data_IF_090756541250
#
_entry.id   IF_090756541250
#
_cell.length_a   1.000
_cell.length_b   1.000
_cell.length_c   1.000
_cell.angle_alpha   90.00
_cell.angle_beta   90.00
_cell.angle_gamma   90.00
#
_symmetry.space_group_name_H-M   'P 1'
#
loop_
_entity.id
_entity.type
_entity.pdbx_description
1 polymer ?
#
# COMPACT_ATOMS: atom_id res chain seq x y z
N UNK A 1 13.83 -7.47 10.34
CA UNK A 1 15.34 -7.10 9.11
C UNK A 1 14.52 -6.27 7.87
N UNK A 2 14.04 -7.00 7.21
CA UNK A 2 13.60 -5.90 6.04
C UNK A 2 12.43 -4.74 5.97
N UNK A 3 12.08 -4.38 7.17
CA UNK A 3 11.39 -3.21 7.89
C UNK A 3 12.53 -2.20 8.26
N UNK A 4 13.24 -3.07 9.49
CA UNK A 4 14.39 -1.98 9.83
C UNK A 4 15.57 -1.61 8.49
N UNK A 5 15.75 -2.52 7.59
CA UNK A 5 16.52 -2.11 6.43
C UNK A 5 15.78 -0.94 5.03
N UNK A 6 14.30 -0.62 5.24
CA UNK A 6 13.72 0.06 4.36
C UNK A 6 13.61 1.57 5.25
N UNK A 7 13.88 1.12 6.40
CA UNK A 7 13.45 2.24 7.81
C UNK A 7 14.87 3.00 8.02
N UNK A 8 15.59 2.15 7.54
CA UNK A 8 17.47 2.76 8.18
C UNK A 8 17.97 3.57 7.05
N UNK A 9 18.02 3.60 6.19
CA UNK A 9 18.20 4.55 5.09
C UNK A 9 17.71 5.88 5.41
N UNK A 10 16.05 6.31 5.63
CA UNK A 10 15.85 7.79 5.88
C UNK A 10 16.71 7.95 7.31
N UNK A 11 16.99 7.42 7.98
CA UNK A 11 17.20 7.59 9.47
C UNK A 11 19.09 8.21 9.46
N UNK A 12 19.74 7.60 8.44
CA UNK A 12 20.89 8.10 8.33
C UNK A 12 21.29 8.91 7.43
N UNK A 13 20.46 9.17 6.57
CA UNK A 13 20.65 10.75 6.21
C UNK A 13 20.11 12.04 7.19
N UNK A 14 19.18 12.00 7.82
CA UNK A 14 18.84 13.19 8.81
C UNK A 14 19.32 13.11 9.88
N UNK A 15 20.31 11.76 10.38
CA UNK A 15 20.96 11.30 11.51
C UNK A 15 22.07 11.42 11.33
N UNK A 16 23.18 11.78 12.59
CA UNK A 16 24.57 11.36 12.80
C UNK A 16 24.39 9.73 13.22
N UNK A 17 25.18 9.06 12.53
CA UNK A 17 25.61 7.42 12.83
C UNK A 17 24.87 6.86 14.03
N UNK A 18 25.59 7.96 15.69
CA UNK A 18 25.19 7.53 16.59
C UNK A 18 23.59 7.30 16.55
N UNK A 19 22.84 8.29 16.21
CA UNK A 19 21.58 8.46 16.63
C UNK A 19 20.75 7.63 15.44
N UNK A 20 21.24 7.32 14.44
CA UNK A 20 20.69 6.55 13.64
C UNK A 20 20.31 4.73 14.16
N UNK A 21 21.86 4.19 14.84
CA UNK A 21 22.20 3.04 15.35
C UNK A 21 21.46 3.15 16.70
N UNK A 22 21.20 4.02 17.45
CA UNK A 22 20.79 4.33 18.53
C UNK A 22 19.07 3.82 18.14
N UNK A 23 18.06 4.69 17.26
CA UNK A 23 17.03 4.36 17.12
C UNK A 23 16.69 3.15 16.57
N UNK A 24 17.92 2.21 15.50
CA UNK A 24 17.94 1.42 15.11
C UNK A 24 17.65 -0.09 15.77
N UNK A 25 18.27 -0.03 16.88
CA UNK A 25 18.86 -0.45 18.20
C UNK A 25 17.36 -0.20 19.40
N UNK A 26 16.98 0.71 19.15
CA UNK A 26 15.68 0.53 20.09
C UNK A 26 14.22 0.06 19.73
N UNK A 27 14.40 0.35 17.60
CA UNK A 27 13.41 -0.56 16.99
C UNK A 27 13.30 -1.80 17.09
N UNK A 28 14.83 -2.47 17.04
CA UNK A 28 15.00 -3.97 17.31
C UNK A 28 14.79 -4.62 18.83
N UNK A 29 15.19 -3.45 19.69
CA UNK A 29 14.20 -3.71 20.84
C UNK A 29 12.68 -3.94 21.38
N UNK A 30 12.26 -2.60 20.35
CA UNK A 30 10.47 -2.82 20.84
C UNK A 30 10.23 -4.22 19.94
N UNK A 31 10.52 -4.48 18.85
CA UNK A 31 10.20 -5.34 17.91
C UNK A 31 10.37 -7.16 18.78
N UNK A 32 11.12 -7.01 19.53
CA UNK A 32 11.61 -8.40 21.03
C UNK A 32 10.69 -7.89 22.36
N UNK A 33 10.28 -6.88 22.61
CA UNK A 33 9.71 -6.50 23.52
C UNK A 33 7.92 -7.18 22.94
N UNK A 34 7.55 -6.63 21.70
CA UNK A 34 6.83 -7.06 21.58
C UNK A 34 6.20 -8.77 20.83
N UNK A 35 7.19 -9.27 20.13
CA UNK A 35 7.89 -10.46 19.98
C UNK A 35 7.31 -11.37 21.30
N UNK A 36 8.09 -10.95 22.56
CA UNK A 36 7.83 -11.33 23.95
C UNK A 36 6.37 -11.08 24.41
N UNK A 37 5.54 -10.11 24.19
CA UNK A 37 4.40 -9.47 24.59
C UNK A 37 3.30 -10.12 23.67
N UNK A 38 3.41 -11.09 22.61
CA UNK A 38 2.78 -11.66 21.59
C UNK A 38 3.08 -13.33 22.61
N UNK A 39 3.81 -13.59 22.81
CA UNK A 39 3.98 -14.77 23.12
C UNK A 39 3.52 -15.15 24.95
N UNK A 40 3.44 -13.97 25.48
CA UNK A 40 3.09 -13.82 26.83
C UNK A 40 1.19 -13.39 26.99
N UNK A 41 0.90 -13.01 25.65
CA UNK A 41 -0.28 -12.41 25.41
C UNK A 41 -1.17 -13.56 25.33
N UNK A 42 -1.04 -14.19 24.38
CA UNK A 42 -1.56 -15.94 23.59
C UNK A 42 -1.41 -16.51 25.24
N UNK A 43 -1.17 -16.33 26.14
CA UNK A 43 -1.51 -17.13 27.52
C UNK A 43 -2.56 -16.92 28.14
N UNK A 44 -3.04 -15.17 28.82
CA UNK A 44 -3.82 -14.72 29.14
C UNK A 44 -4.16 -13.28 29.93
N UNK A 45 -3.51 -12.48 28.49
CA UNK A 45 -4.44 -11.30 28.61
C UNK A 45 -4.85 -10.75 27.26
N UNK A 46 -5.90 -10.08 27.62
CA UNK A 46 -6.40 -9.79 25.86
C UNK A 46 -5.94 -7.90 26.08
N UNK A 47 -5.25 -7.84 24.77
CA UNK A 47 -5.27 -6.23 24.37
C UNK A 47 -6.39 -6.19 24.25
N UNK A 48 -6.71 -5.00 25.28
CA UNK A 48 -7.98 -4.12 24.97
C UNK A 48 -7.88 -3.11 24.01
N UNK A 49 -9.21 -2.73 23.51
CA UNK A 49 -8.95 -2.02 22.44
C UNK A 49 -8.46 -0.39 22.76
N UNK A 50 -8.14 0.14 24.04
CA UNK A 50 -7.69 1.19 24.40
C UNK A 50 -6.61 1.14 23.72
N UNK A 51 -5.23 0.20 23.66
CA UNK A 51 -4.20 0.13 23.05
C UNK A 51 -4.42 0.73 21.68
N UNK A 52 -5.46 0.29 20.60
CA UNK A 52 -5.25 1.14 19.81
C UNK A 52 -6.11 2.19 19.33
N UNK A 53 -6.70 2.95 20.44
CA UNK A 53 -6.94 4.14 20.41
C UNK A 53 -6.04 4.68 20.69
N UNK A 54 -5.15 4.72 21.55
CA UNK A 54 -3.91 5.44 22.16
C UNK A 54 -2.58 5.10 20.75
N UNK A 55 -2.63 4.18 20.22
CA UNK A 55 -1.37 4.30 18.90
C UNK A 55 -2.44 5.00 17.84
N UNK A 56 -3.81 5.24 17.52
CA UNK A 56 -4.36 5.84 16.77
C UNK A 56 -4.07 7.35 17.02
N UNK A 57 -4.19 7.46 18.15
CA UNK A 57 -4.76 9.52 19.12
C UNK A 57 -2.97 9.63 18.73
N UNK A 58 -2.07 8.59 19.19
CA UNK A 58 -0.65 9.06 18.81
C UNK A 58 -0.14 9.63 17.68
N UNK A 59 -0.62 8.31 16.22
CA UNK A 59 -0.74 9.09 15.07
C UNK A 59 -0.78 10.24 14.91
N UNK A 60 -1.79 10.45 15.19
CA UNK A 60 -2.90 11.54 15.26
C UNK A 60 -2.25 13.09 15.27
N UNK A 61 -2.29 12.84 16.46
CA UNK A 61 -1.11 13.89 17.08
C UNK A 61 0.20 14.34 16.57
N UNK A 62 0.85 13.19 16.03
CA UNK A 62 2.25 13.01 15.06
C UNK A 62 1.70 13.82 14.23
N UNK A 63 1.08 13.60 13.45
CA UNK A 63 0.06 13.68 12.03
C UNK A 63 0.11 15.32 12.57
N UNK A 64 -0.76 15.97 13.29
CA UNK A 64 -1.28 17.28 14.10
C UNK A 64 0.23 18.64 13.56
N UNK A 65 1.13 17.69 14.62
CA UNK A 65 2.43 18.10 15.01
C UNK A 65 3.20 18.53 13.44
N UNK A 66 3.45 17.19 12.73
CA UNK A 66 4.57 16.97 11.72
C UNK A 66 4.22 17.39 10.64
N UNK A 67 2.70 17.71 10.35
CA UNK A 67 2.04 18.10 8.85
C UNK A 67 2.60 19.76 8.78
N UNK A 68 1.80 20.48 9.55
CA UNK A 68 1.99 22.09 8.89
C UNK A 68 3.64 22.38 9.29
N UNK A 69 4.61 21.77 9.81
CA UNK A 69 5.96 21.87 9.66
C UNK A 69 6.40 21.13 8.44
N UNK A 70 6.03 20.05 7.75
CA UNK A 70 6.35 19.68 6.25
C UNK A 70 5.70 20.72 5.62
N UNK A 71 4.54 21.36 5.71
CA UNK A 71 3.98 22.24 4.83
C UNK A 71 5.03 23.30 4.56
N UNK A 72 5.57 24.02 5.98
CA UNK A 72 5.97 25.19 5.59
C UNK A 72 7.61 24.88 4.72
N UNK A 73 7.77 23.85 4.64
CA UNK A 73 9.37 23.35 3.71
C UNK A 73 10.30 23.57 4.54
N UNK A 74 10.08 24.03 5.62
CA UNK A 74 10.90 23.66 6.63
C UNK A 74 12.23 22.79 7.03
N UNK A 75 11.28 21.87 7.22
CA UNK A 75 12.49 20.46 7.91
C UNK A 75 12.13 19.41 6.31
N UNK A 76 11.77 19.01 5.84
CA UNK A 76 11.20 18.68 4.43
C UNK A 76 10.58 19.35 3.92
N UNK A 77 10.89 19.42 2.10
CA UNK A 77 10.33 20.04 0.91
C UNK A 77 8.80 19.36 0.97
N UNK A 78 8.25 19.02 1.76
CA UNK A 78 6.86 19.02 1.65
C UNK A 78 6.27 17.42 1.05
N UNK A 79 5.24 17.06 0.84
CA UNK A 79 4.93 15.60 0.07
C UNK A 79 5.02 16.13 -1.31
N UNK A 80 5.62 15.99 -2.44
CA UNK A 80 5.60 15.95 -3.96
C UNK A 80 4.18 15.33 -4.31
N UNK A 81 3.70 14.51 -3.74
CA UNK A 81 2.25 13.34 -4.09
C UNK A 81 1.15 14.06 -3.63
N UNK A 82 1.06 14.80 -2.60
CA UNK A 82 0.34 15.45 -1.88
C UNK A 82 -0.09 16.55 -3.00
N UNK A 83 0.94 16.86 -3.19
CA UNK A 83 0.88 18.74 -4.33
C UNK A 83 0.57 17.99 -5.72
N UNK A 84 0.51 16.56 -5.86
CA UNK A 84 0.37 15.77 -7.26
C UNK A 84 -1.41 15.57 -7.59
N UNK A 85 -1.81 15.38 -6.12
CA UNK A 85 -3.05 15.31 -6.21
C UNK A 85 -3.55 16.24 -6.03
N UNK A 86 -3.16 17.36 -5.45
CA UNK A 86 -3.62 18.73 -5.39
C UNK A 86 -3.74 19.13 -6.90
N UNK A 87 -2.68 19.13 -7.94
CA UNK A 87 -2.40 19.95 -9.23
C UNK A 87 -3.48 18.99 -10.09
N UNK A 88 -3.31 17.74 -9.83
CA UNK A 88 -4.28 17.02 -10.62
C UNK A 88 -6.22 17.22 -10.63
N UNK A 89 -6.52 17.50 -9.40
CA UNK A 89 -7.86 17.57 -8.99
C UNK A 89 -8.45 19.33 -9.21
N UNK A 90 -6.80 20.21 -8.95
CA UNK A 90 -7.80 21.39 -9.03
C UNK A 90 -7.84 21.49 -11.30
N UNK A 91 -6.56 20.97 -11.70
CA UNK A 91 -6.84 20.60 -13.01
C UNK A 91 -8.17 20.49 -13.01
N UNK A 92 -8.69 19.29 -12.87
CA UNK A 92 -9.57 18.35 -13.14
C UNK A 92 -10.43 19.62 -13.11
N UNK A 93 -10.81 20.60 -11.97
CA UNK A 93 -11.80 21.47 -11.70
C UNK A 93 -12.27 22.50 -12.78
N UNK A 94 -11.02 23.05 -13.35
CA UNK A 94 -10.57 23.75 -14.29
C UNK A 94 -10.50 23.43 -15.83
N UNK A 95 -11.36 22.04 -15.74
CA UNK A 95 -11.48 20.90 -17.26
C UNK A 95 -10.16 21.65 -17.94
N UNK A 96 -8.53 21.41 -17.47
CA UNK A 96 -7.87 21.18 -17.87
C UNK A 96 -6.89 19.67 -17.51
N UNK A 97 -6.01 19.54 -18.24
CA UNK A 97 -5.67 18.02 -18.60
C UNK A 97 -4.98 17.92 -17.20
N UNK A 98 -4.80 16.84 -16.07
CA UNK A 98 -4.06 17.09 -14.72
C UNK A 98 -2.76 16.46 -14.97
N UNK A 99 -2.33 16.19 -16.03
CA UNK A 99 -0.87 15.76 -16.23
C UNK A 99 -0.31 16.44 -17.45
N UNK A 100 -0.83 17.79 -17.43
CA UNK A 100 0.43 18.53 -18.17
C UNK A 100 1.00 19.39 -17.07
N UNK A 101 0.59 19.44 -16.07
CA UNK A 101 1.62 20.54 -14.72
C UNK A 101 2.52 19.72 -14.06
N UNK A 102 3.60 20.15 -13.50
CA UNK A 102 4.71 19.31 -12.63
C UNK A 102 4.43 19.87 -11.31
N UNK A 103 4.93 18.88 -10.09
CA UNK A 103 4.88 18.95 -8.47
C UNK A 103 5.86 20.36 -9.00
N UNK A 104 5.55 20.67 -7.63
CA UNK A 104 6.72 21.73 -6.86
C UNK A 104 8.08 20.78 -6.87
N UNK A 105 8.34 20.06 -7.06
CA UNK A 105 9.55 19.50 -7.66
C UNK A 105 10.21 19.12 -8.99
N UNK A 106 9.09 19.67 -9.77
CA UNK A 106 9.14 19.34 -11.43
C UNK A 106 8.94 18.00 -11.43
N UNK A 107 8.53 16.73 -10.66
CA UNK A 107 8.02 15.21 -11.38
C UNK A 107 6.69 15.74 -12.25
N UNK A 108 6.55 14.96 -12.68
CA UNK A 108 5.38 14.64 -13.52
C UNK A 108 4.22 14.07 -11.92
N UNK A 109 3.02 13.92 -12.49
CA UNK A 109 2.01 13.34 -11.46
C UNK A 109 2.15 12.01 -11.31
N UNK A 110 1.66 11.26 -10.41
CA UNK A 110 1.99 9.82 -10.48
C UNK A 110 0.79 9.07 -9.94
N UNK A 111 -0.35 9.43 -9.40
CA UNK A 111 -1.35 9.31 -8.57
C UNK A 111 -2.36 8.79 -10.34
N UNK A 112 -3.17 7.95 -9.96
CA UNK A 112 -4.45 7.64 -11.87
C UNK A 112 -5.72 7.70 -10.75
N UNK A 113 -6.57 8.02 -11.70
CA UNK A 113 -7.67 9.05 -11.41
C UNK A 113 -8.78 8.08 -10.62
N UNK A 114 -8.28 7.35 -9.96
CA UNK A 114 -8.94 6.15 -9.17
C UNK A 114 -8.23 7.08 -7.61
N UNK A 115 -7.17 7.59 -7.05
CA UNK A 115 -6.84 7.93 -6.20
C UNK A 115 -7.23 9.49 -6.39
N UNK A 116 -7.21 9.94 -6.93
CA UNK A 116 -8.07 11.59 -7.59
C UNK A 116 -9.50 11.74 -6.81
N UNK A 117 -10.44 10.51 -7.37
CA UNK A 117 -11.89 9.97 -7.12
C UNK A 117 -11.75 9.67 -5.07
N UNK A 118 -11.02 9.27 -4.65
CA UNK A 118 -11.19 8.93 -3.54
C UNK A 118 -10.58 10.06 -2.73
N UNK A 119 -9.87 11.07 -3.09
CA UNK A 119 -9.10 12.12 -2.33
C UNK A 119 -10.12 13.62 -2.41
N UNK A 120 -11.13 13.41 -4.00
CA UNK A 120 -12.17 14.76 -3.91
C UNK A 120 -13.13 14.66 -2.89
N UNK A 121 -13.41 14.35 -1.89
CA UNK A 121 -14.06 14.65 -0.38
C UNK A 121 -13.68 15.58 -0.25
N UNK A 122 -12.41 15.70 0.18
CA UNK A 122 -11.07 15.99 1.14
C UNK A 122 -10.06 17.01 0.44
N UNK A 123 -10.23 17.39 -1.30
CA UNK A 123 -10.22 18.22 -1.70
C UNK A 123 -11.06 19.51 -1.28
N UNK A 124 -12.44 19.10 -1.62
CA UNK A 124 -13.35 20.10 -1.49
C UNK A 124 -13.48 20.64 -0.33
N UNK A 125 -13.01 20.01 0.90
CA UNK A 125 -12.80 20.69 2.19
C UNK A 125 -11.63 21.21 2.52
N UNK A 126 -10.65 21.25 1.15
CA UNK A 126 -9.40 21.91 1.23
C UNK A 126 -8.68 21.53 1.74
N UNK A 127 -8.60 19.78 2.96
CA UNK A 127 -7.26 19.51 2.96
C UNK A 127 -7.33 17.95 2.59
N UNK A 128 -6.37 17.74 1.37
CA UNK A 128 -6.55 16.41 0.35
C UNK A 128 -5.89 15.35 1.87
N UNK A 129 -5.22 15.58 2.63
CA UNK A 129 -4.18 15.06 3.48
C UNK A 129 -5.23 14.36 4.79
N UNK A 130 -6.16 15.11 4.77
CA UNK A 130 -7.22 14.44 5.94
C UNK A 130 -7.63 12.99 5.41
N UNK A 131 -7.65 12.84 4.11
CA UNK A 131 -7.84 11.83 3.89
C UNK A 131 -7.13 10.03 4.14
N UNK A 132 -6.32 10.68 4.68
CA UNK A 132 -5.06 9.92 5.48
C UNK A 132 -5.78 8.93 7.24
N UNK A 133 -6.62 9.93 7.55
CA UNK A 133 -6.87 9.54 9.03
C UNK A 133 -8.14 8.67 8.55
N UNK A 134 -9.42 8.89 7.63
CA UNK A 134 -10.25 7.90 7.16
C UNK A 134 -9.62 6.67 6.58
N UNK A 135 -8.49 6.55 5.91
CA UNK A 135 -8.25 5.45 5.33
C UNK A 135 -7.16 4.73 6.46
N UNK A 136 -6.53 5.33 7.32
CA UNK A 136 -5.85 4.98 8.35
C UNK A 136 -6.84 3.99 9.75
N UNK A 137 -7.90 5.05 10.17
CA UNK A 137 -9.06 4.59 11.08
C UNK A 137 -9.75 3.33 10.14
N UNK A 138 -10.37 2.81 9.01
CA UNK A 138 -10.98 1.76 8.10
C UNK A 138 -9.28 0.65 8.14
N UNK A 139 -8.45 0.65 8.04
CA UNK A 139 -7.31 -0.29 7.98
C UNK A 139 -7.28 -0.54 9.90
N UNK A 140 -7.50 0.06 10.86
CA UNK A 140 -7.40 -0.13 11.60
C UNK A 140 -8.21 -1.43 12.22
N UNK A 141 -9.50 -1.10 11.59
CA UNK A 141 -10.66 -2.09 11.24
C UNK A 141 -10.26 -2.96 10.59
N UNK A 142 -9.64 -3.12 9.75
CA UNK A 142 -9.02 -4.00 8.67
C UNK A 142 -8.28 -5.20 9.33
N UNK A 143 -7.30 -4.65 10.22
CA UNK A 143 -6.09 -5.36 10.67
C UNK A 143 -6.82 -6.24 11.63
N UNK A 144 -7.56 -5.97 12.53
CA UNK A 144 -8.73 -5.85 13.86
C UNK A 144 -9.04 -7.42 13.35
N UNK A 145 -9.53 -7.25 12.34
CA UNK A 145 -10.23 -8.49 11.48
C UNK A 145 -9.57 -9.28 10.62
N UNK A 146 -8.56 -9.01 10.21
CA UNK A 146 -7.53 -9.38 9.51
C UNK A 146 -6.77 -10.60 10.32
N UNK A 147 -6.35 -10.23 11.25
CA UNK A 147 -5.30 -11.00 12.51
C UNK A 147 -6.32 -11.42 13.38
N UNK A 148 -6.26 -13.09 13.60
CA UNK A 148 -7.25 -13.80 14.46
C UNK A 148 -6.70 -13.17 15.88
N UNK A 149 -5.48 -13.00 16.34
CA UNK A 149 -5.26 -11.90 17.33
C UNK A 149 -4.85 -10.36 17.45
N UNK A 150 -5.41 -9.81 18.35
CA UNK A 150 -5.33 -8.46 19.17
C UNK A 150 -3.77 -7.33 18.92
N UNK A 151 -3.07 -8.94 19.70
CA UNK A 151 -1.68 -8.78 20.10
C UNK A 151 -0.91 -8.61 18.49
N UNK A 152 -1.16 -9.32 17.55
CA UNK A 152 -0.71 -9.67 16.33
C UNK A 152 -0.83 -7.99 15.40
N UNK A 153 -2.24 -8.09 15.70
CA UNK A 153 -2.95 -6.55 14.73
C UNK A 153 -1.81 -5.82 15.74
N UNK A 154 -1.70 -5.56 16.62
CA UNK A 154 -1.12 -4.20 17.39
C UNK A 154 -0.15 -3.95 16.83
N UNK A 155 1.12 -5.50 17.11
CA UNK A 155 2.47 -5.08 16.71
C UNK A 155 2.87 -5.18 14.78
N UNK A 156 1.91 -5.43 14.28
CA UNK A 156 1.79 -5.18 12.99
C UNK A 156 1.40 -3.55 12.76
N UNK A 157 0.67 -2.99 13.29
CA UNK A 157 0.66 -1.51 13.10
C UNK A 157 1.91 -0.84 13.72
N UNK A 158 1.83 -0.82 14.66
CA UNK A 158 3.08 -0.16 15.63
C UNK A 158 4.33 -0.23 15.05
N UNK A 159 4.86 -1.58 14.52
CA UNK A 159 5.53 -1.95 13.50
C UNK A 159 5.83 -1.19 12.30
N UNK A 160 4.69 -0.97 11.89
CA UNK A 160 4.69 -0.08 10.49
C UNK A 160 4.23 1.09 10.19
N UNK A 161 3.74 1.83 11.30
CA UNK A 161 3.56 3.41 11.35
C UNK A 161 4.36 4.17 12.43
N UNK A 162 4.62 3.01 12.98
CA UNK A 162 5.41 4.30 14.29
C UNK A 162 7.06 3.60 13.77
N UNK A 163 7.26 2.55 14.16
CA UNK A 163 8.61 2.03 13.87
C UNK A 163 9.52 2.12 12.35
N UNK A 164 8.55 2.38 11.68
CA UNK A 164 8.76 2.72 9.98
C UNK A 164 9.38 4.40 9.67
N UNK A 165 10.28 4.89 9.90
CA UNK A 165 10.34 6.25 9.48
C UNK A 165 9.85 6.69 8.41
N UNK A 166 10.23 5.64 7.61
CA UNK A 166 9.42 6.62 5.95
C UNK A 166 8.01 5.99 5.82
N UNK A 167 7.73 5.37 6.72
CA UNK A 167 6.07 5.50 6.21
C UNK A 167 5.55 6.23 7.52
N UNK A 168 5.86 6.71 8.59
CA UNK A 168 5.52 7.70 9.46
C UNK A 168 6.12 9.11 8.58
N UNK A 169 7.01 9.56 7.77
CA UNK A 169 6.97 10.34 7.19
C UNK A 169 6.15 10.50 5.81
N UNK A 170 5.95 9.72 5.04
CA UNK A 170 4.80 9.65 4.56
C UNK A 170 3.71 10.04 4.71
N UNK A 171 2.97 9.17 6.09
CA UNK A 171 1.60 9.46 6.79
C UNK A 171 1.67 11.56 6.94
N UNK A 172 2.85 11.50 7.72
CA UNK A 172 2.70 12.77 8.30
C UNK A 172 2.95 14.01 7.61
N UNK A 173 3.48 13.74 6.25
CA UNK A 173 3.57 14.75 5.12
C UNK A 173 2.85 14.82 4.17
N UNK A 174 1.40 14.20 4.56
CA UNK A 174 0.24 14.02 3.48
C UNK A 174 1.03 13.30 2.54
N UNK A 175 1.54 12.54 2.28
CA UNK A 175 1.88 11.52 1.47
C UNK A 175 0.58 10.17 0.85
N UNK A 176 0.46 10.02 -0.49
CA UNK A 176 -0.50 8.85 -0.35
C UNK A 176 -0.21 7.36 -0.69
N UNK A 177 1.48 7.35 -0.22
CA UNK A 177 1.33 5.88 -0.92
C UNK A 177 1.18 4.55 0.19
N UNK A 178 1.48 4.73 1.57
CA UNK A 178 0.68 4.04 2.61
C UNK A 178 -1.14 3.73 2.31
N UNK A 179 -1.31 5.13 2.39
CA UNK A 179 -3.07 6.02 2.38
C UNK A 179 -3.27 4.20 1.01
N UNK A 180 -2.61 4.72 0.10
CA UNK A 180 -3.16 3.76 -1.23
C UNK A 180 -3.12 2.51 -1.22
N UNK A 181 -2.24 2.29 -0.27
CA UNK A 181 -1.86 0.24 0.17
C UNK A 181 -3.42 0.00 0.98
N UNK A 182 -3.76 0.98 2.31
CA UNK A 182 -4.33 0.92 2.64
C UNK A 182 -6.08 0.92 1.96
N UNK A 183 -6.12 1.43 1.56
CA UNK A 183 -7.76 1.77 0.72
C UNK A 183 -8.08 0.24 -0.30
N UNK A 184 -6.12 0.01 -0.81
CA UNK A 184 -6.26 -1.35 -1.94
C UNK A 184 -6.28 -3.08 -0.78
N UNK A 185 -5.69 -2.64 0.54
CA UNK A 185 -5.83 -3.60 1.11
C UNK A 185 -7.74 -3.96 1.51
N UNK A 186 -8.08 -2.77 2.13
CA UNK A 186 -9.88 -3.30 2.36
C UNK A 186 -10.26 -3.26 1.34
N UNK A 187 -10.33 -2.77 0.15
CA UNK A 187 -11.02 -3.34 -1.06
C UNK A 187 -10.84 -4.60 -1.29
N UNK A 188 -9.74 -5.50 -1.12
CA UNK A 188 -9.42 -6.83 -1.65
C UNK A 188 -9.95 -7.62 -0.43
N UNK A 189 -9.63 -7.22 0.85
CA UNK A 189 -10.54 -7.68 1.97
C UNK A 189 -12.46 -7.45 2.18
N UNK A 190 -12.66 -6.49 1.73
CA UNK A 190 -14.08 -6.46 1.29
C UNK A 190 -14.46 -7.73 0.32
N UNK A 191 -13.93 -7.62 -0.92
CA UNK A 191 -14.43 -8.35 -2.38
C UNK A 191 -14.36 -9.49 -1.90
N UNK A 192 -13.03 -10.32 -1.17
CA UNK A 192 -12.43 -11.54 -0.63
C UNK A 192 -14.27 -11.89 0.25
N UNK A 193 -14.44 -11.19 1.42
CA UNK A 193 -15.15 -11.76 2.46
C UNK A 193 -16.82 -11.78 1.51
N UNK A 194 -16.91 -10.68 0.49
CA UNK A 194 -18.06 -10.76 -0.58
C UNK A 194 -18.27 -12.01 -1.24
N UNK A 195 -17.09 -13.38 -1.56
CA UNK A 195 -17.43 -13.68 -2.38
C UNK A 195 -18.19 -15.31 -1.57
N UNK A 196 -18.27 -15.10 -0.83
CA UNK A 196 -18.66 -16.29 0.04
C UNK A 196 -20.44 -15.29 0.28
N UNK A 197 -21.01 -14.66 0.45
CA UNK A 197 -22.08 -14.16 -0.15
C UNK A 197 -23.20 -14.11 -1.16
N UNK A 198 -24.07 -13.33 -0.97
CA UNK A 198 -24.60 -13.02 -2.14
C UNK A 198 -24.55 -11.91 -3.30
N UNK A 199 -24.41 -12.11 -4.13
CA UNK A 199 -24.05 -11.32 -5.75
C UNK A 199 -24.17 -9.60 -5.44
N UNK A 200 -25.03 -9.39 -4.55
CA UNK A 200 -25.35 -7.58 -4.18
C UNK A 200 -24.27 -7.48 -3.49
N UNK A 201 -23.95 -8.00 -2.28
CA UNK A 201 -22.76 -7.75 -1.58
C UNK A 201 -21.71 -7.61 -2.38
N UNK A 202 -21.44 -8.64 -3.55
CA UNK A 202 -20.41 -8.68 -4.34
C UNK A 202 -20.07 -7.80 -5.59
N UNK A 203 -20.98 -6.95 -5.53
CA UNK A 203 -21.08 -5.96 -6.92
C UNK A 203 -20.62 -5.07 -6.42
N UNK A 204 -20.76 -4.53 -5.10
CA UNK A 204 -20.43 -3.15 -4.81
C UNK A 204 -19.42 -3.17 -4.31
N UNK A 205 -18.69 -4.55 -3.80
CA UNK A 205 -17.20 -4.61 -3.33
C UNK A 205 -16.63 -4.78 -4.61
N UNK A 206 -16.69 -5.32 -6.07
CA UNK A 206 -16.51 -5.36 -7.18
C UNK A 206 -15.66 -3.51 -7.34
N UNK A 207 -16.81 -3.17 -7.89
CA UNK A 207 -16.90 -1.89 -8.13
C UNK A 207 -15.86 -0.98 -7.21
N UNK A 208 -16.35 -1.01 -6.20
CA UNK A 208 -15.22 -0.34 -5.26
C UNK A 208 -13.96 -0.41 -5.25
N UNK A 209 -13.58 -2.24 -5.65
CA UNK A 209 -12.09 -2.36 -6.13
C UNK A 209 -11.48 -2.39 -7.23
N UNK A 210 -12.12 -1.98 -7.78
CA UNK A 210 -11.76 -1.15 -9.83
C UNK A 210 -11.46 -0.12 -9.31
N UNK A 211 -12.33 0.93 -8.71
CA UNK A 211 -11.42 2.40 -8.33
C UNK A 211 -10.45 2.32 -7.29
N UNK A 212 -10.59 1.73 -6.49
CA UNK A 212 -8.89 1.38 -5.83
C UNK A 212 -7.74 0.87 -6.54
N UNK A 213 -8.43 -0.12 -7.58
CA UNK A 213 -7.05 -0.48 -8.29
C UNK A 213 -6.65 0.22 -9.39
N UNK A 214 -7.47 1.45 -10.15
CA UNK A 214 -7.06 2.57 -11.00
C UNK A 214 -6.71 3.44 -10.09
N UNK A 215 -5.76 3.63 -9.16
CA UNK A 215 -5.43 4.19 -8.37
C UNK A 215 -3.91 4.81 -8.60
N UNK A 216 -3.45 3.32 -8.71
CA UNK A 216 -1.58 3.17 -9.24
C UNK A 216 -1.47 2.01 -10.08
N UNK A 217 -0.73 2.43 -11.36
CA UNK A 217 -0.88 0.77 -12.29
C UNK A 217 0.09 -0.12 -12.00
N UNK A 218 0.73 0.03 -10.66
CA UNK A 218 1.27 -0.91 -9.91
C UNK A 218 0.23 -2.22 -9.38
N UNK A 219 -0.64 -1.64 -8.81
CA UNK A 219 -1.95 -2.57 -8.55
C UNK A 219 -2.44 -3.31 -9.27
N UNK A 220 -2.26 -3.28 -10.71
CA UNK A 220 -3.03 -3.80 -11.48
C UNK A 220 -2.17 -5.48 -11.57
N UNK A 221 -1.36 -5.44 -11.23
CA UNK A 221 -0.69 -7.28 -11.27
C UNK A 221 -1.39 -7.93 -10.12
N UNK A 222 -2.38 -7.09 -9.27
CA UNK A 222 -3.44 -7.93 -7.76
C UNK A 222 -4.52 -8.67 -8.68
N UNK A 223 -4.55 -7.95 -10.01
CA UNK A 223 -5.70 -8.45 -10.47
C UNK A 223 -5.57 -10.19 -10.80
N UNK A 224 -4.63 -10.53 -11.73
CA UNK A 224 -3.70 -12.43 -11.59
C UNK A 224 -4.50 -12.99 -10.70
N UNK A 225 -3.66 -12.61 -9.18
CA UNK A 225 -4.11 -13.68 -8.40
C UNK A 225 -5.31 -13.72 -7.31
N UNK A 226 -5.67 -12.57 -7.78
CA UNK A 226 -7.28 -12.06 -7.09
C UNK A 226 -8.44 -13.15 -8.04
N UNK A 227 -7.62 -13.21 -9.49
CA UNK A 227 -8.79 -13.79 -10.48
C UNK A 227 -8.69 -15.79 -10.08
N UNK A 228 -7.48 -16.40 -10.05
CA UNK A 228 -6.76 -17.31 -9.73
C UNK A 228 -7.98 -17.46 -8.07
N UNK A 229 -7.77 -16.74 -7.13
CA UNK A 229 -8.59 -16.48 -5.70
C UNK A 229 -10.12 -16.64 -6.39
N UNK A 230 -10.46 -16.09 -7.00
CA UNK A 230 -11.82 -15.82 -6.99
C UNK A 230 -12.90 -17.30 -7.88
N UNK A 231 -11.84 -17.96 -9.17
CA UNK A 231 -12.24 -18.78 -9.78
C UNK A 231 -12.59 -19.96 -9.13
N UNK A 232 -11.39 -19.86 -7.85
CA UNK A 232 -11.45 -21.37 -6.95
C UNK A 232 -12.40 -21.03 -5.67
N UNK A 233 -13.42 -20.37 -5.79
CA UNK A 233 -14.66 -19.76 -4.73
C UNK A 233 -15.83 -19.65 -5.73
N UNK A 234 -15.76 -19.54 -6.56
CA UNK A 234 -17.15 -18.97 -7.10
C UNK A 234 -17.10 -19.89 -8.50
N UNK A 235 -18.42 -19.48 -9.01
CA UNK A 235 -18.25 -20.37 -10.62
C UNK A 235 -17.81 -19.44 -11.68
N UNK A 236 -17.39 -20.48 -12.68
CA UNK A 236 -16.97 -19.21 -14.23
C UNK A 236 -17.60 -18.05 -14.88
N UNK A 237 -18.86 -17.83 -14.98
CA UNK A 237 -19.83 -16.76 -14.75
C UNK A 237 -19.91 -15.71 -13.73
N UNK A 238 -20.05 -16.32 -12.43
CA UNK A 238 -19.82 -15.25 -11.66
C UNK A 238 -18.39 -14.61 -11.34
N UNK A 239 -17.36 -15.34 -11.72
CA UNK A 239 -15.56 -14.91 -12.01
C UNK A 239 -15.74 -13.89 -13.05
N UNK A 240 -15.62 -14.35 -13.99
CA UNK A 240 -16.51 -13.42 -15.11
C UNK A 240 -17.12 -12.38 -15.13
N UNK A 241 -18.20 -12.02 -14.42
CA UNK A 241 -18.98 -10.76 -14.30
C UNK A 241 -18.48 -9.92 -13.56
N UNK A 242 -17.87 -10.28 -11.92
CA UNK A 242 -17.05 -9.60 -11.06
C UNK A 242 -15.64 -9.31 -11.61
N UNK A 243 -15.23 -9.66 -12.23
CA UNK A 243 -13.99 -9.14 -12.78
C UNK A 243 -14.58 -8.07 -13.90
N UNK A 244 -15.43 -8.54 -14.67
CA UNK A 244 -15.98 -7.48 -15.99
C UNK A 244 -16.31 -6.14 -15.08
N UNK A 245 -17.38 -6.34 -13.71
CA UNK A 245 -17.65 -4.90 -13.44
C UNK A 245 -16.29 -4.20 -12.58
N UNK A 246 -15.01 -5.03 -12.13
CA UNK A 246 -13.79 -4.88 -11.67
C UNK A 246 -13.53 -3.45 -12.89
N UNK A 247 -13.33 -4.46 -13.97
CA UNK A 247 -12.53 -3.15 -15.02
C UNK A 247 -13.07 -2.31 -15.89
N UNK A 248 -14.67 -2.63 -15.64
CA UNK A 248 -15.86 -1.62 -16.19
C UNK A 248 -15.36 0.24 -15.10
N UNK A 249 -15.63 -0.26 -13.68
CA UNK A 249 -15.25 0.67 -12.53
C UNK A 249 -14.19 1.19 -13.10
N UNK A 250 -12.89 0.67 -13.22
CA UNK A 250 -11.79 1.59 -13.64
C UNK A 250 -11.20 2.09 -14.91
N UNK A 251 -12.20 1.49 -15.65
CA UNK A 251 -11.71 2.84 -16.87
C UNK A 251 -12.89 3.36 -17.31
N UNK A 252 -14.41 3.59 -16.25
CA UNK A 252 -14.90 4.31 -15.97
C UNK A 252 -14.67 5.90 -15.02
N UNK A 253 -13.55 5.36 -14.18
CA UNK A 253 -12.85 6.17 -13.89
C UNK A 253 -11.71 6.91 -14.69
N UNK A 254 -10.92 6.12 -15.22
CA UNK A 254 -9.70 6.32 -15.52
C UNK A 254 -9.97 7.21 -16.90
N UNK A 255 -10.66 6.24 -17.82
CA UNK A 255 -10.55 6.88 -19.44
C UNK A 255 -11.23 8.21 -19.77
N UNK A 256 -12.09 8.65 -19.07
CA UNK A 256 -12.82 10.26 -19.37
C UNK A 256 -11.61 10.65 -18.79
N UNK A 257 -10.69 11.16 -17.59
CA UNK A 257 -9.91 12.07 -17.57
C UNK A 257 -8.52 11.80 -18.58
N UNK A 258 -8.79 11.10 -19.20
CA UNK A 258 -7.66 11.23 -20.66
C UNK A 258 -8.07 11.45 -22.28
N UNK A 259 -9.55 11.95 -22.21
CA UNK A 259 -10.22 12.36 -23.15
C UNK A 259 -9.67 13.35 -23.86
N UNK A 260 -9.93 13.85 -25.37
CA UNK A 260 -10.53 13.29 -25.93
C UNK A 260 -9.65 11.82 -26.88
N UNK A 261 -8.39 12.50 -26.13
CA UNK A 261 -7.61 10.76 -27.21
C UNK A 261 -7.02 9.68 -25.78
N UNK A 262 -8.13 8.91 -24.91
CA UNK A 262 -7.74 8.72 -23.99
C UNK A 262 -6.27 7.48 -23.88
N UNK A 263 -6.80 6.69 -25.05
CA UNK A 263 -5.29 5.34 -24.54
C UNK A 263 -4.02 6.22 -25.02
N UNK A 264 -3.54 7.11 -26.15
CA UNK A 264 -2.47 7.99 -26.07
C UNK A 264 -2.13 8.66 -24.91
N UNK A 265 -2.91 8.93 -23.75
CA UNK A 265 -2.20 9.99 -23.42
C UNK A 265 -2.29 9.48 -21.78
N UNK A 266 -2.93 8.30 -22.19
CA UNK A 266 -2.49 7.16 -21.15
C UNK A 266 -1.21 6.53 -20.98
N UNK A 267 -1.01 5.85 -22.33
CA UNK A 267 0.07 5.49 -22.60
C UNK A 267 1.34 6.60 -22.71
N UNK A 268 1.23 7.56 -22.90
CA UNK A 268 1.99 8.99 -22.75
C UNK A 268 2.52 9.28 -21.18
N UNK A 269 1.41 8.94 -20.09
CA UNK A 269 1.31 8.82 -18.73
C UNK A 269 2.28 7.98 -18.19
N UNK A 270 1.88 6.44 -18.96
CA UNK A 270 2.67 5.50 -18.58
C UNK A 270 4.13 5.25 -18.73
N UNK A 271 4.32 6.51 -20.08
CA UNK A 271 5.80 6.74 -20.46
C UNK A 271 6.85 7.12 -19.97
N UNK A 272 5.94 8.42 -19.31
CA UNK A 272 6.45 9.46 -18.07
C UNK A 272 6.90 8.87 -17.09
N UNK A 273 6.03 7.53 -16.72
CA UNK A 273 6.50 6.86 -14.96
C UNK A 273 7.53 6.23 -15.45
N UNK A 274 8.06 5.52 -16.22
CA UNK A 274 9.01 4.66 -16.86
C UNK A 274 10.47 5.84 -17.17
N UNK A 275 10.45 7.03 -17.11
CA UNK A 275 11.42 7.43 -16.48
C UNK A 275 12.63 7.21 -15.99
N UNK A 276 12.11 6.67 -14.61
CA UNK A 276 12.67 5.79 -13.53
C UNK A 276 13.30 4.61 -14.10
N UNK A 277 13.12 4.23 -15.11
CA UNK A 277 14.01 3.26 -15.46
C UNK A 277 15.01 3.05 -15.73
N UNK A 278 15.38 4.59 -16.32
CA UNK A 278 16.78 4.72 -16.66
C UNK A 278 17.79 4.29 -16.04
N UNK A 279 17.73 4.13 -14.74
CA UNK A 279 18.45 4.53 -13.78
C UNK A 279 19.09 2.39 -13.92
N UNK A 280 18.23 1.74 -14.36
CA UNK A 280 18.53 0.52 -14.55
C UNK A 280 19.12 -0.19 -15.83
N UNK A 281 20.40 -0.81 -16.61
CA UNK A 281 20.85 -0.86 -17.73
C UNK A 281 19.97 -1.72 -18.65
N UNK A 282 19.73 -1.00 -20.01
CA UNK A 282 18.84 -0.98 -20.77
C UNK A 282 19.15 -2.64 -21.41
N UNK A 283 20.03 -3.19 -21.17
CA UNK A 283 20.12 -4.63 -21.77
C UNK A 283 19.39 -5.33 -20.98
N UNK A 284 18.69 -5.12 -20.14
CA UNK A 284 17.68 -5.93 -19.38
C UNK A 284 16.56 -6.00 -19.50
N UNK A 285 16.22 -4.75 -20.77
CA UNK A 285 14.94 -4.39 -20.90
C UNK A 285 13.68 -4.02 -19.69
N UNK A 286 13.78 -3.71 -18.91
CA UNK A 286 13.03 -3.57 -17.65
C UNK A 286 11.87 -2.78 -17.68
N UNK A 287 11.26 -2.33 -18.77
CA UNK A 287 10.29 -1.94 -18.87
C UNK A 287 9.23 -3.09 -19.10
N UNK A 288 9.69 -4.43 -20.04
CA UNK A 288 9.54 -5.51 -20.46
C UNK A 288 9.79 -6.57 -19.43
N UNK A 289 10.39 -6.57 -18.89
CA UNK A 289 11.15 -8.08 -18.43
C UNK A 289 10.50 -7.88 -17.16
N UNK A 290 10.92 -6.97 -16.15
CA UNK A 290 10.07 -6.87 -15.15
C UNK A 290 8.48 -6.89 -15.03
N UNK A 291 7.53 -6.14 -15.86
CA UNK A 291 6.34 -7.03 -15.42
C UNK A 291 5.87 -8.01 -16.04
N UNK A 292 6.51 -8.82 -17.03
CA UNK A 292 6.51 -10.55 -17.20
C UNK A 292 6.82 -11.50 -16.58
N UNK A 293 7.97 -10.67 -15.50
CA UNK A 293 8.70 -11.67 -14.58
C UNK A 293 7.74 -11.55 -13.34
N UNK A 294 6.58 -10.86 -12.86
CA UNK A 294 5.76 -10.21 -12.24
C UNK A 294 4.57 -10.95 -12.61
N UNK A 295 3.99 -11.30 -14.08
CA UNK A 295 3.11 -12.07 -14.08
C UNK A 295 3.51 -13.15 -14.28
N UNK A 296 4.30 -13.72 -14.77
CA UNK A 296 4.85 -15.25 -14.60
C UNK A 296 4.74 -15.68 -12.96
N UNK A 297 5.16 -14.97 -12.24
CA UNK A 297 5.43 -15.23 -10.69
C UNK A 297 4.12 -14.86 -10.09
N UNK A 298 2.69 -13.94 -10.90
CA UNK A 298 1.57 -13.61 -10.53
C UNK A 298 0.45 -15.30 -10.85
N UNK A 299 0.97 -15.95 -12.06
CA UNK A 299 0.48 -17.10 -12.29
C UNK A 299 0.26 -17.95 -11.98
N UNK A 300 1.73 -18.47 -11.03
CA UNK A 300 1.51 -19.47 -9.77
C UNK A 300 0.10 -19.56 -9.29
N UNK A 301 -0.57 -18.59 -8.84
CA UNK A 301 -1.44 -18.36 -7.89
C UNK A 301 -2.57 -19.58 -8.14
N UNK A 302 -2.83 -20.01 -9.70
CA UNK A 302 -3.80 -20.56 -10.26
C UNK A 302 -3.46 -21.92 -9.91
N UNK A 303 -2.07 -22.40 -9.42
CA UNK A 303 -1.76 -23.58 -9.05
C UNK A 303 -1.61 -24.06 -8.01
N UNK A 304 -1.96 -22.54 -7.16
CA UNK A 304 -1.86 -22.92 -5.37
C UNK A 304 -3.19 -22.49 -4.86
N UNK A 305 -3.68 -23.29 -3.79
CA UNK A 305 -4.91 -22.98 -3.12
C UNK A 305 -4.74 -21.63 -2.45
N UNK A 306 -5.94 -20.46 -2.84
CA UNK A 306 -5.73 -19.12 -2.24
C UNK A 306 -6.68 -18.82 -1.17
N UNK A 307 -5.89 -18.14 -0.44
CA UNK A 307 -6.81 -17.71 0.59
C UNK A 307 -6.29 -16.47 0.68
N UNK A 308 -6.57 -15.44 1.25
CA UNK A 308 -6.89 -14.00 1.65
C UNK A 308 -4.97 -13.30 1.98
N UNK A 309 -4.32 -14.15 3.22
CA UNK A 309 -2.93 -14.32 3.28
C UNK A 309 -2.22 -14.27 2.12
N UNK A 310 -2.54 -15.32 1.37
CA UNK A 310 -1.88 -15.94 0.11
C UNK A 310 -2.20 -14.87 -1.18
N UNK A 311 -2.82 -14.29 -0.94
CA UNK A 311 -2.60 -13.47 -1.54
C UNK A 311 -2.16 -12.00 -1.49
N UNK A 312 -2.11 -11.51 -0.38
CA UNK A 312 -0.96 -10.67 0.01
C UNK A 312 0.37 -11.15 -0.09
N UNK A 313 0.71 -12.37 -0.11
CA UNK A 313 1.83 -12.81 -0.15
C UNK A 313 2.42 -12.59 -1.68
N UNK A 314 1.31 -13.13 -2.81
CA UNK A 314 1.85 -13.06 -4.06
C UNK A 314 1.71 -11.50 -4.46
N UNK A 315 0.81 -10.37 -3.80
CA UNK A 315 0.93 -9.03 -4.38
C UNK A 315 2.63 -8.57 -3.87
N UNK A 316 2.96 -9.44 -2.52
CA UNK A 316 4.29 -8.51 -2.07
C UNK A 316 4.88 -8.74 -2.73
N UNK A 317 5.25 -10.40 -3.28
CA UNK A 317 6.18 -10.75 -3.89
C UNK A 317 6.55 -10.11 -5.64
N UNK A 318 5.35 -10.31 -5.89
CA UNK A 318 5.25 -9.69 -7.47
C UNK A 318 5.22 -7.91 -7.67
N UNK A 319 4.93 -7.13 -6.91
CA UNK A 319 5.01 -5.87 -6.04
C UNK A 319 6.69 -5.84 -5.74
N UNK A 320 7.39 -6.72 -5.42
CA UNK A 320 8.54 -6.74 -4.71
C UNK A 320 9.89 -7.05 -6.49
N UNK A 321 9.13 -7.83 -6.93
CA UNK A 321 9.97 -8.21 -8.15
C UNK A 321 9.94 -6.69 -9.35
N UNK A 322 8.69 -5.97 -9.20
CA UNK A 322 9.14 -4.49 -9.79
C UNK A 322 9.78 -3.41 -9.21
N UNK A 323 9.43 -3.47 -8.19
CA UNK A 323 10.24 -2.29 -7.03
C UNK A 323 11.39 -2.45 -6.97
N UNK A 324 11.90 -3.68 -6.34
CA UNK A 324 13.40 -3.70 -6.09
C UNK A 324 14.89 -3.25 -6.72
N UNK A 325 14.28 -3.54 -8.05
CA UNK A 325 15.10 -3.37 -9.07
C UNK A 325 15.62 -1.69 -9.26
N UNK A 326 14.64 -1.06 -8.90
CA UNK A 326 14.35 0.53 -8.75
C UNK A 326 14.57 0.89 -7.46
N UNK A 327 14.99 0.47 -6.37
CA UNK A 327 15.34 0.77 -5.09
C UNK A 327 16.71 0.56 -4.92
N UNK A 328 17.35 -0.37 -5.38
CA UNK A 328 18.64 -0.82 -5.99
C UNK A 328 19.68 -0.06 -6.76
N UNK A 329 19.01 0.52 -7.85
CA UNK A 329 19.55 1.29 -8.62
C UNK A 329 19.37 3.13 -8.38
N UNK A 330 18.34 3.24 -7.64
CA UNK A 330 18.48 4.31 -6.91
C UNK A 330 19.45 4.66 -6.11
N UNK A 331 20.04 3.12 -4.94
CA UNK A 331 20.80 3.35 -3.81
C UNK A 331 21.93 3.70 -4.84
N UNK A 332 22.48 2.68 -5.73
CA UNK A 332 23.75 3.12 -6.07
C UNK A 332 23.52 4.61 -7.06
N UNK A 333 22.78 4.96 -7.68
CA UNK A 333 23.60 5.84 -8.42
C UNK A 333 22.45 7.24 -8.66
N UNK A 334 21.80 7.13 -8.02
CA UNK A 334 20.99 8.68 -7.61
C UNK A 334 21.58 9.16 -6.40
N UNK A 335 22.28 10.42 -5.94
CA UNK A 335 22.36 10.81 -4.83
C UNK A 335 21.13 11.45 -4.09
N UNK A 336 19.82 11.90 -5.05
CA UNK A 336 18.60 12.12 -4.46
C UNK A 336 17.82 11.09 -4.01
N UNK A 337 17.90 9.92 -4.21
CA UNK A 337 16.88 9.09 -4.24
C UNK A 337 17.52 8.05 -3.53
N UNK A 338 18.85 8.35 -3.11
CA UNK A 338 19.63 6.72 -2.84
C UNK A 338 18.85 6.35 -1.52
N UNK A 339 18.01 6.65 -0.63
CA UNK A 339 17.62 6.30 0.50
C UNK A 339 16.02 6.47 0.41
N UNK A 340 15.32 6.23 -1.23
CA UNK A 340 13.89 6.30 -1.18
C UNK A 340 13.20 4.95 -1.14
N UNK A 341 13.88 3.75 0.14
CA UNK A 341 13.68 2.41 0.12
C UNK A 341 12.36 2.55 0.24
N UNK A 342 11.26 3.55 1.12
CA UNK A 342 9.81 3.65 1.05
C UNK A 342 8.95 3.00 -0.15
N UNK A 343 9.53 3.42 -1.46
CA UNK A 343 9.02 2.25 -2.61
C UNK A 343 8.68 0.69 -2.19
N UNK A 344 9.28 0.11 -1.42
CA UNK A 344 9.02 -1.33 -0.99
C UNK A 344 8.21 -1.47 0.06
N UNK A 345 7.11 0.07 0.10
CA UNK A 345 6.17 0.17 1.39
C UNK A 345 5.01 -0.83 1.45
N UNK A 346 4.30 -1.20 -0.32
CA UNK A 346 3.77 -1.74 -0.55
C UNK A 346 4.19 -3.50 -0.97
N UNK A 347 5.23 -3.66 -1.06
CA UNK A 347 5.67 -5.27 -0.89
C UNK A 347 6.21 -5.57 0.49
N UNK A 348 6.67 -4.83 1.96
CA UNK A 348 6.75 -5.03 2.83
C UNK A 348 5.15 -5.45 3.46
N UNK A 349 4.40 -4.77 3.22
CA UNK A 349 3.39 -4.58 4.44
C UNK A 349 2.50 -5.87 3.68
N UNK A 350 2.35 -6.03 2.45
CA UNK A 350 1.80 -6.86 2.06
C UNK A 350 2.22 -8.12 2.27
N UNK A 351 3.75 -8.46 2.20
CA UNK A 351 4.25 -9.60 3.01
C UNK A 351 4.26 -9.65 4.60
N UNK A 352 4.47 -8.88 5.00
CA UNK A 352 3.83 -8.92 6.59
C UNK A 352 2.56 -9.09 6.85
N UNK A 353 1.64 -9.06 6.44
CA UNK A 353 0.30 -9.30 6.32
C UNK A 353 -0.25 -10.78 6.30
N UNK A 354 0.58 -11.65 5.28
CA UNK A 354 1.18 -12.78 5.26
C UNK A 354 1.59 -13.58 6.53
N UNK A 355 3.35 -13.26 6.89
CA UNK A 355 4.11 -13.70 7.61
C UNK A 355 3.39 -13.83 8.88
N UNK A 356 2.95 -12.47 9.39
CA UNK A 356 2.40 -12.68 10.94
C UNK A 356 0.94 -13.38 11.02
N UNK A 357 -0.03 -13.22 9.90
CA UNK A 357 -0.96 -13.82 9.51
C UNK A 357 -0.42 -16.03 9.64
N UNK A 358 0.64 -15.93 9.30
CA UNK A 358 1.07 -17.34 8.95
C UNK A 358 1.39 -17.95 10.44
N UNK A 359 2.00 -17.00 11.30
CA UNK A 359 2.78 -17.19 12.61
C UNK A 359 1.91 -17.35 13.35
N UNK A 360 0.17 -16.55 13.14
CA UNK A 360 -0.45 -17.28 13.99
C UNK A 360 -1.28 -18.51 13.96
N UNK A 361 -0.92 -19.27 13.10
CA UNK A 361 -1.51 -20.56 12.35
C UNK A 361 -0.67 -21.56 12.87
N UNK A 362 0.51 -21.25 12.86
CA UNK A 362 1.67 -22.23 13.28
C UNK A 362 1.89 -22.65 14.90
N UNK A 363 0.93 -21.64 15.55
CA UNK A 363 1.17 -21.50 17.33
C UNK A 363 -0.14 -22.03 17.72
N UNK A 364 -1.01 -22.47 17.02
CA UNK A 364 -2.61 -22.81 17.97
C UNK A 364 -1.96 -24.22 17.85
N UNK A 365 -2.11 -24.72 19.47
CA UNK A 365 -1.76 -26.35 19.71
C UNK A 365 -2.52 -27.27 18.35
N UNK A 366 -1.59 -28.35 17.98
CA UNK A 366 -2.62 -29.39 17.27
C UNK A 366 -4.02 -29.71 18.02
N UNK A 367 -5.37 -29.25 17.67
CA UNK A 367 -6.22 -29.54 18.26
C UNK A 367 -6.06 -31.84 18.48
N UNK A 368 -6.21 -31.68 19.73
CA UNK A 368 -6.22 -33.34 19.81
C UNK A 368 -7.56 -33.53 19.10
N UNK A 369 -7.41 -34.04 18.39
CA UNK A 369 -8.95 -34.71 17.70
C UNK A 369 -9.36 -36.10 18.74
N UNK A 370 -10.19 -35.49 19.69
CA UNK A 370 -10.37 -36.73 20.21
C UNK A 370 -11.51 -37.83 19.79
N UNK A 371 -10.74 -38.40 19.18
CA UNK A 371 -11.23 -39.81 18.26
C UNK A 371 -12.50 -40.39 18.99
N UNK A 372 -13.73 -40.08 18.55
CA UNK A 372 -14.71 -40.49 18.96
C UNK A 372 -15.06 -42.10 17.90
#
# INVERSE_FOLDING_TARGET
>A
MAWTLTSAAPLWKYLSSTKAAAITLGSIGIVLAMLRLDRTNRRHLQIGLGWFILLFLLLTTAFAVLYPISLKHTLNRGSDREDALRIELDAVRHHQYPYSTRTFLGNPPTPLPGAMLLAAPFFAVGHIAWQNFLWLALFFVFTLRFFRYRATALLFLTLFLLLAPGHLSDFTSGGDYLTNFFYVAIAIALFYSSLGTSIYTSVPAALFLGVTLSSRIIYALVLIPLLALTSQRTSRTRTALLFLLILVAACAVTLPIFAPHPFVNFLQQLQQNSLKLRYIPRAFHPRMTLPLLAILVSCISFFLPMNLPRLFLLVGVTTFILLAPFVVTFALYSDQLRYAFFYLSVSTLSFSLWALSRYENLSSPPHTSSQI
#
